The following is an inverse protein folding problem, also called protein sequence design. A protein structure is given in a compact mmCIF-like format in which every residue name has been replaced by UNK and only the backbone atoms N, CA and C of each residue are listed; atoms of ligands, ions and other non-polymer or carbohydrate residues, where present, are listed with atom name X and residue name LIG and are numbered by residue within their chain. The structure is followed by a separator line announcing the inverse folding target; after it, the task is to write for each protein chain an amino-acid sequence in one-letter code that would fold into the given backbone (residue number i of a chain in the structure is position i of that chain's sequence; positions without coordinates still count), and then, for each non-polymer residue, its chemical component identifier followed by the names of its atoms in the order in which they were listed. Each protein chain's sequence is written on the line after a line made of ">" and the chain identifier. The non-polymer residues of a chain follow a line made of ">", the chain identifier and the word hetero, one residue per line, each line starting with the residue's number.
data_IF_385550126339
#
_entry.id   IF_385550126339
#
_cell.length_a   1.000
_cell.length_b   1.000
_cell.length_c   1.000
_cell.angle_alpha   90.00
_cell.angle_beta   90.00
_cell.angle_gamma   90.00
#
_symmetry.space_group_name_H-M   'P 1'
#
loop_
_entity.id
_entity.type
_entity.pdbx_description
1 polymer ?
#
# COMPACT_ATOMS: atom_id res chain seq x y z
N UNK A 1 44.56 -38.94 -47.91
CA UNK A 1 44.16 -38.56 -46.23
C UNK A 1 44.91 -38.87 -45.50
N UNK A 2 45.92 -38.48 -44.84
CA UNK A 2 47.25 -38.81 -44.48
C UNK A 2 46.56 -38.98 -43.03
N UNK A 3 47.14 -40.64 -42.64
CA UNK A 3 46.89 -40.86 -41.20
C UNK A 3 46.51 -40.13 -40.09
N UNK A 4 47.49 -38.74 -39.67
CA UNK A 4 47.50 -38.17 -38.87
C UNK A 4 46.55 -37.06 -39.11
N UNK A 5 45.80 -36.71 -40.36
CA UNK A 5 45.17 -35.84 -40.46
C UNK A 5 44.02 -36.06 -40.06
N UNK A 6 43.40 -37.70 -40.64
CA UNK A 6 42.49 -38.35 -39.83
C UNK A 6 42.04 -38.33 -37.97
N UNK A 7 43.80 -38.40 -37.70
CA UNK A 7 43.05 -38.37 -36.15
C UNK A 7 43.47 -37.34 -35.94
N UNK A 8 44.12 -36.74 -36.04
CA UNK A 8 43.76 -34.77 -35.53
C UNK A 8 42.00 -34.03 -35.61
N UNK A 9 41.48 -34.49 -36.91
CA UNK A 9 39.79 -34.12 -37.03
C UNK A 9 38.78 -34.85 -36.24
N UNK A 10 39.24 -35.85 -36.29
CA UNK A 10 38.48 -36.96 -34.89
C UNK A 10 38.83 -36.04 -33.91
N UNK A 11 40.07 -35.92 -33.42
CA UNK A 11 40.11 -35.01 -31.98
C UNK A 11 39.50 -33.92 -31.85
N UNK A 12 39.55 -33.24 -32.40
CA UNK A 12 38.87 -31.29 -32.89
C UNK A 12 37.44 -32.01 -32.96
N UNK A 13 36.82 -33.06 -33.66
CA UNK A 13 35.04 -32.90 -33.63
C UNK A 13 34.71 -33.78 -32.22
N UNK A 14 36.09 -34.80 -31.57
CA UNK A 14 35.42 -34.95 -30.54
C UNK A 14 35.34 -33.88 -29.68
N UNK A 15 36.26 -32.89 -29.44
CA UNK A 15 36.11 -31.64 -28.58
C UNK A 15 35.10 -30.80 -28.56
N UNK A 16 34.51 -30.63 -30.33
CA UNK A 16 33.30 -29.79 -30.80
C UNK A 16 32.35 -30.78 -29.84
N UNK A 17 32.10 -31.77 -30.06
CA UNK A 17 30.98 -32.77 -29.54
C UNK A 17 30.60 -32.63 -27.92
N UNK A 18 32.04 -32.15 -27.07
CA UNK A 18 32.17 -32.29 -25.51
C UNK A 18 31.80 -30.55 -25.22
N UNK A 19 32.29 -29.80 -25.98
CA UNK A 19 31.99 -28.26 -25.49
C UNK A 19 30.78 -28.12 -25.76
N UNK A 20 29.60 -28.75 -27.07
CA UNK A 20 28.42 -28.57 -27.21
C UNK A 20 27.51 -29.35 -26.34
N UNK A 21 28.31 -30.52 -25.88
CA UNK A 21 27.07 -31.26 -24.51
C UNK A 21 27.48 -30.18 -23.63
N UNK A 22 28.34 -29.65 -22.86
CA UNK A 22 28.82 -28.95 -21.78
C UNK A 22 28.07 -27.66 -21.69
N UNK A 23 28.31 -27.04 -23.12
CA UNK A 23 27.27 -25.98 -23.07
C UNK A 23 25.67 -26.04 -23.12
N UNK A 24 25.52 -27.31 -22.86
CA UNK A 24 23.76 -27.38 -22.91
C UNK A 24 23.47 -27.74 -21.41
N UNK A 25 24.45 -28.27 -20.72
CA UNK A 25 24.20 -28.46 -19.41
C UNK A 25 23.75 -26.59 -19.04
N UNK A 26 23.23 -26.43 -19.15
CA UNK A 26 22.08 -24.81 -18.80
C UNK A 26 22.48 -24.95 -17.03
N UNK A 27 23.00 -24.12 -16.14
CA UNK A 27 23.43 -24.15 -14.96
C UNK A 27 21.31 -24.09 -14.80
N UNK A 28 21.63 -25.48 -14.38
CA UNK A 28 20.09 -25.25 -13.11
C UNK A 28 20.07 -24.59 -12.04
N UNK A 29 19.90 -23.50 -12.47
CA UNK A 29 19.64 -22.26 -11.40
C UNK A 29 18.56 -22.73 -10.41
N UNK A 30 18.49 -23.46 -9.38
CA UNK A 30 17.55 -24.07 -8.64
C UNK A 30 16.42 -23.15 -8.36
N UNK A 31 15.70 -23.61 -8.88
CA UNK A 31 14.35 -22.33 -8.89
C UNK A 31 13.76 -22.60 -7.86
N UNK A 32 14.07 -21.75 -6.73
CA UNK A 32 13.73 -21.98 -5.66
C UNK A 32 11.93 -21.96 -5.96
N UNK A 33 11.33 -22.58 -4.85
CA UNK A 33 9.73 -22.84 -4.71
C UNK A 33 9.75 -21.75 -4.58
N UNK A 34 8.45 -20.93 -4.84
CA UNK A 34 7.85 -19.48 -4.48
C UNK A 34 7.07 -19.88 -3.01
N UNK A 35 7.74 -18.90 -2.28
CA UNK A 35 7.29 -18.94 -1.05
C UNK A 35 8.60 -20.00 -0.19
N UNK A 36 9.98 -20.31 -0.38
CA UNK A 36 10.90 -20.91 0.36
C UNK A 36 11.52 -19.81 0.85
N UNK A 37 11.17 -18.53 1.19
CA UNK A 37 12.36 -17.82 1.80
C UNK A 37 12.79 -17.99 2.89
N UNK A 38 13.96 -17.58 3.13
CA UNK A 38 14.50 -17.77 4.71
C UNK A 38 13.91 -17.36 5.86
N UNK A 39 12.74 -17.86 6.12
CA UNK A 39 12.15 -17.48 7.87
C UNK A 39 13.30 -17.80 8.68
N UNK A 40 13.25 -16.62 9.75
CA UNK A 40 14.13 -17.18 10.46
C UNK A 40 14.24 -18.38 11.51
N UNK A 41 12.85 -19.21 11.50
CA UNK A 41 12.84 -20.15 11.99
C UNK A 41 12.50 -21.10 10.67
N UNK A 42 13.07 -22.28 10.45
CA UNK A 42 12.68 -23.32 9.25
C UNK A 42 10.80 -23.76 9.64
N UNK A 43 9.77 -23.10 8.60
CA UNK A 43 9.24 -23.93 8.68
C UNK A 43 7.85 -22.79 9.34
N UNK A 44 8.45 -22.00 9.98
CA UNK A 44 7.38 -20.52 10.08
C UNK A 44 6.99 -19.50 9.05
N UNK A 45 6.13 -18.89 9.22
CA UNK A 45 5.86 -17.52 8.26
C UNK A 45 6.38 -16.61 8.88
N UNK A 46 6.67 -15.47 7.91
CA UNK A 46 7.65 -14.28 8.42
C UNK A 46 9.31 -14.04 7.79
N UNK A 47 10.00 -13.10 8.08
CA UNK A 47 11.69 -13.26 7.86
C UNK A 47 12.14 -11.46 7.64
N UNK A 48 13.00 -11.41 7.50
CA UNK A 48 13.99 -10.21 7.72
C UNK A 48 13.86 -10.20 5.43
N UNK A 49 14.02 -10.91 5.11
CA UNK A 49 13.53 -10.26 3.61
C UNK A 49 11.92 -9.77 3.41
N UNK A 50 12.10 -8.73 2.26
CA UNK A 50 10.93 -7.77 2.10
C UNK A 50 9.67 -8.06 2.27
N UNK A 51 9.47 -9.54 1.61
CA UNK A 51 7.76 -9.64 1.67
C UNK A 51 8.02 -11.15 2.14
N UNK A 52 9.31 -11.45 3.28
CA UNK A 52 9.49 -12.87 4.59
C UNK A 52 9.55 -13.95 3.10
N UNK A 53 8.73 -14.55 3.44
CA UNK A 53 8.33 -16.18 3.06
C UNK A 53 7.28 -16.10 2.24
N UNK A 54 6.67 -15.29 1.62
CA UNK A 54 4.92 -14.80 1.06
C UNK A 54 5.47 -14.49 -0.41
N UNK A 55 4.64 -15.26 -1.38
CA UNK A 55 4.38 -14.64 -2.41
C UNK A 55 3.30 -13.32 -2.53
N UNK A 56 4.33 -12.06 -3.12
CA UNK A 56 3.19 -10.99 -3.21
C UNK A 56 2.28 -11.02 -4.95
N UNK A 57 1.22 -11.20 -4.32
CA UNK A 57 -0.22 -11.18 -5.07
C UNK A 57 -0.44 -9.21 -5.46
N UNK A 58 0.31 -9.72 -7.25
CA UNK A 58 0.69 -8.56 -8.46
C UNK A 58 -0.97 -7.73 -8.27
N UNK A 59 -0.86 -6.67 -8.35
CA UNK A 59 -2.21 -6.08 -8.65
C UNK A 59 -3.43 -6.58 -7.49
N UNK A 60 -2.72 -6.49 -5.87
CA UNK A 60 -3.82 -6.13 -4.87
C UNK A 60 -3.51 -5.31 -4.28
N UNK A 61 -4.81 -4.55 -3.92
CA UNK A 61 -5.56 -4.18 -4.44
C UNK A 61 -5.67 -4.20 -6.06
N UNK A 62 -6.51 -4.72 -6.94
CA UNK A 62 -6.82 -4.24 -8.51
C UNK A 62 -7.25 -2.59 -8.46
N UNK A 63 -6.87 -2.81 -9.41
CA UNK A 63 -6.66 -0.70 -10.14
C UNK A 63 -9.04 -0.29 -9.31
N UNK A 64 -8.74 0.38 -8.57
CA UNK A 64 -10.12 0.86 -8.21
C UNK A 64 -11.19 1.21 -9.27
N UNK A 65 -10.52 1.37 -10.67
CA UNK A 65 -11.49 1.42 -12.16
C UNK A 65 -12.23 -0.10 -12.81
N UNK A 66 -11.83 -1.21 -11.72
CA UNK A 66 -11.94 -2.69 -12.16
C UNK A 66 -13.11 -2.76 -11.00
N UNK A 67 -13.13 -1.36 -10.17
CA UNK A 67 -14.68 -2.10 -9.27
C UNK A 67 -15.68 -0.44 -9.29
N UNK A 68 -15.19 0.41 -9.76
CA UNK A 68 -15.79 1.84 -9.23
C UNK A 68 -15.80 2.87 -10.93
N UNK A 69 -17.04 2.66 -11.37
CA UNK A 69 -17.49 3.46 -12.45
C UNK A 69 -16.52 5.01 -12.73
N UNK A 70 -16.00 5.56 -13.75
CA UNK A 70 -15.47 7.01 -13.49
C UNK A 70 -14.01 6.64 -12.74
N UNK A 71 -12.95 5.78 -12.43
CA UNK A 71 -12.10 5.75 -12.37
C UNK A 71 -11.17 5.47 -13.05
N UNK A 72 -11.04 5.86 -14.19
CA UNK A 72 -10.03 5.25 -15.06
C UNK A 72 -9.28 6.35 -15.12
N UNK A 73 -9.13 7.40 -14.58
CA UNK A 73 -8.02 8.73 -14.24
C UNK A 73 -7.50 8.86 -12.91
N UNK A 74 -7.88 7.95 -11.95
CA UNK A 74 -8.10 7.79 -10.30
C UNK A 74 -7.18 6.44 -10.04
N UNK A 75 -6.38 6.89 -8.53
CA UNK A 75 -6.00 5.59 -7.94
C UNK A 75 -5.55 5.43 -6.48
N UNK A 76 -5.71 4.74 -6.05
CA UNK A 76 -5.43 5.08 -4.40
C UNK A 76 -4.28 5.98 -4.03
N UNK A 77 -4.43 6.50 -2.73
CA UNK A 77 -3.62 7.90 -2.06
C UNK A 77 -2.52 6.90 -0.76
N UNK A 78 -2.66 8.09 -0.26
CA UNK A 78 -1.76 7.74 0.90
C UNK A 78 -2.62 6.52 1.88
N UNK A 79 -2.37 5.24 1.63
CA UNK A 79 -2.90 4.21 2.70
C UNK A 79 -2.14 4.62 3.75
N UNK A 80 -3.31 4.41 5.04
CA UNK A 80 -2.88 5.11 6.42
C UNK A 80 -2.44 3.99 7.28
N UNK A 81 -3.22 3.28 7.01
CA UNK A 81 -3.53 1.90 7.56
C UNK A 81 -4.53 0.48 6.73
N UNK A 82 -4.37 -0.36 7.03
CA UNK A 82 -5.39 -1.96 6.47
C UNK A 82 -5.32 -2.79 7.47
N UNK A 83 -6.57 -3.39 7.78
CA UNK A 83 -7.04 -3.95 8.77
C UNK A 83 -7.91 -5.33 8.18
N UNK A 84 -7.26 -6.56 8.32
CA UNK A 84 -8.01 -7.53 7.96
C UNK A 84 -9.43 -8.35 8.71
N UNK A 85 -10.40 -8.05 8.51
CA UNK A 85 -11.40 -8.70 9.51
C UNK A 85 -11.54 -10.22 9.31
N UNK A 86 -11.32 -10.15 7.71
CA UNK A 86 -11.35 -11.53 7.60
C UNK A 86 -10.16 -11.69 5.87
N UNK A 87 -10.44 -13.03 5.18
CA UNK A 87 -10.05 -12.65 3.67
C UNK A 87 -11.18 -12.04 3.12
N UNK A 88 -12.28 -11.82 2.88
CA UNK A 88 -13.18 -11.13 1.89
C UNK A 88 -13.06 -10.19 2.52
N UNK A 89 -12.67 -9.72 3.83
CA UNK A 89 -13.04 -8.06 4.12
C UNK A 89 -11.68 -7.65 4.98
N UNK A 90 -11.56 -6.94 4.11
CA UNK A 90 -9.85 -6.30 4.42
C UNK A 90 -10.14 -4.88 4.51
N UNK A 91 -10.64 -3.96 5.53
CA UNK A 91 -10.72 -2.29 5.14
C UNK A 91 -9.08 -1.74 5.30
N UNK A 92 -9.46 -1.04 4.02
CA UNK A 92 -8.23 -0.32 3.95
C UNK A 92 -8.76 2.02 4.08
N UNK A 93 -8.19 2.64 4.83
CA UNK A 93 -8.51 3.88 5.40
C UNK A 93 -7.24 4.61 4.60
N UNK A 94 -7.40 5.45 3.90
CA UNK A 94 -6.57 6.24 2.90
C UNK A 94 -7.26 7.68 3.33
N UNK A 95 -5.70 8.63 3.14
CA UNK A 95 -6.21 10.12 2.26
C UNK A 95 -6.88 9.85 0.92
N UNK A 96 -8.00 10.20 0.77
CA UNK A 96 -9.08 10.11 -0.77
C UNK A 96 -8.31 9.81 -1.46
N UNK A 97 -7.87 9.90 -2.86
CA UNK A 97 -7.51 9.51 -4.13
C UNK A 97 -6.38 10.69 -4.47
N UNK A 98 -5.83 10.15 -5.39
CA UNK A 98 -4.91 10.74 -6.40
C UNK A 98 -5.03 10.57 -7.96
N UNK A 99 -4.49 11.17 -8.55
CA UNK A 99 -4.61 10.43 -10.58
C UNK A 99 -3.84 9.62 -10.72
N UNK A 100 -4.31 8.72 -11.53
CA UNK A 100 -3.82 7.84 -12.28
C UNK A 100 -2.20 8.49 -13.06
N UNK A 101 -1.27 8.02 -12.83
CA UNK A 101 -0.04 8.10 -13.64
C UNK A 101 0.22 6.69 -14.18
N UNK A 102 0.10 6.74 -15.39
CA UNK A 102 0.34 5.34 -16.53
C UNK A 102 1.37 5.41 -17.11
N UNK A 103 2.25 6.91 -17.10
CA UNK A 103 3.78 6.58 -17.61
C UNK A 103 4.49 8.08 -16.67
N UNK A 104 5.21 7.33 -16.80
CA UNK A 104 6.57 8.35 -16.32
C UNK A 104 6.92 9.52 -17.71
N UNK A 105 7.00 11.00 -16.44
CA UNK A 105 6.82 11.83 -17.82
C UNK A 105 8.36 12.06 -17.84
N UNK A 106 8.47 12.63 -19.00
CA UNK A 106 9.81 13.46 -19.20
C UNK A 106 10.45 14.35 -18.33
N UNK A 107 11.43 14.11 -17.70
CA UNK A 107 12.45 14.74 -16.94
C UNK A 107 12.96 16.33 -17.90
N UNK A 108 12.24 17.29 -17.32
CA UNK A 108 12.46 18.72 -17.75
C UNK A 108 13.65 19.48 -17.00
N UNK A 109 14.71 20.25 -17.60
CA UNK A 109 15.48 20.56 -16.67
C UNK A 109 14.81 22.06 -16.15
N UNK A 110 15.16 22.52 -15.16
CA UNK A 110 14.89 23.69 -14.35
C UNK A 110 15.99 24.83 -13.47
N UNK A 111 16.35 25.09 -15.05
CA UNK A 111 17.66 25.80 -14.74
C UNK A 111 16.78 27.29 -13.91
N UNK A 112 16.09 27.72 -13.91
CA UNK A 112 15.63 28.39 -12.72
C UNK A 112 15.89 28.73 -11.56
N UNK A 113 15.78 27.14 -10.78
CA UNK A 113 15.99 26.80 -9.50
C UNK A 113 17.12 26.61 -8.96
N UNK A 114 18.20 26.35 -10.01
CA UNK A 114 19.78 26.46 -10.05
C UNK A 114 20.49 25.37 -10.65
N UNK A 115 21.39 25.45 -10.74
CA UNK A 115 22.49 23.96 -12.00
C UNK A 115 22.35 22.84 -11.57
N UNK A 116 22.08 22.32 -12.62
CA UNK A 116 21.71 20.62 -12.40
C UNK A 116 20.52 19.83 -11.88
N UNK A 117 19.54 21.31 -11.65
CA UNK A 117 18.00 20.39 -11.34
C UNK A 117 17.43 20.09 -12.70
N UNK A 118 17.14 19.01 -12.45
CA UNK A 118 15.66 18.57 -13.35
C UNK A 118 14.77 17.49 -12.61
N UNK A 119 13.01 17.93 -13.23
CA UNK A 119 12.21 16.77 -12.68
C UNK A 119 11.28 16.17 -13.46
N UNK A 120 10.82 15.10 -13.33
CA UNK A 120 10.68 14.09 -12.51
C UNK A 120 12.32 13.65 -12.52
N UNK A 121 13.25 13.57 -11.36
CA UNK A 121 13.97 12.65 -10.90
C UNK A 121 13.74 10.88 -11.85
N UNK A 122 14.13 10.39 -12.90
CA UNK A 122 14.39 8.90 -13.36
C UNK A 122 14.32 8.21 -12.45
N UNK A 123 15.09 8.58 -11.16
CA UNK A 123 15.30 7.46 -10.43
C UNK A 123 14.21 7.20 -8.87
N UNK A 124 13.97 8.44 -8.84
CA UNK A 124 12.89 8.80 -7.71
C UNK A 124 11.35 8.52 -7.75
N UNK A 125 10.72 7.97 -6.90
CA UNK A 125 9.18 8.41 -6.88
C UNK A 125 8.50 9.42 -7.92
N UNK A 126 7.34 8.81 -8.84
CA UNK A 126 6.98 9.77 -9.17
C UNK A 126 6.27 11.49 -8.66
N UNK A 127 5.54 10.91 -7.60
CA UNK A 127 5.04 12.02 -6.53
C UNK A 127 5.45 11.36 -5.77
N UNK A 128 5.37 12.11 -3.96
CA UNK A 128 5.41 12.23 -2.93
C UNK A 128 4.09 12.51 -2.54
N UNK A 129 2.74 10.94 -2.48
CA UNK A 129 1.94 10.82 -2.43
C UNK A 129 1.05 11.86 -1.16
N UNK A 130 2.06 11.76 0.06
CA UNK A 130 1.50 12.03 1.27
C UNK A 130 1.98 14.01 0.96
N UNK A 131 2.29 14.94 0.39
CA UNK A 131 2.39 16.03 -0.52
C UNK A 131 1.31 16.56 -1.06
N UNK A 132 1.24 15.26 -2.45
CA UNK A 132 0.12 15.42 -3.31
C UNK A 132 -1.69 15.78 -3.06
N UNK A 133 -2.15 15.61 -1.85
CA UNK A 133 -3.21 15.53 -1.33
C UNK A 133 -3.49 16.66 0.23
N UNK A 134 -4.13 17.21 0.54
CA UNK A 134 -4.12 17.61 1.34
C UNK A 134 -4.62 17.13 2.46
N UNK A 135 -4.99 17.81 3.93
CA UNK A 135 -5.38 16.66 5.00
C UNK A 135 -7.13 17.15 4.74
N UNK A 136 -8.39 16.28 5.14
CA UNK A 136 -9.89 17.08 5.41
C UNK A 136 -10.15 18.38 5.78
N UNK A 137 -9.09 18.77 6.56
CA UNK A 137 -8.89 20.56 6.97
C UNK A 137 -8.89 21.32 6.32
N UNK A 138 -8.35 21.06 5.36
CA UNK A 138 -7.24 21.75 4.75
C UNK A 138 -7.53 21.86 2.73
N UNK A 139 -8.86 21.19 2.71
CA UNK A 139 -9.16 21.01 1.30
C UNK A 139 -9.92 22.24 0.54
N UNK A 140 -9.62 23.90 1.17
CA UNK A 140 -9.68 24.94 0.82
C UNK A 140 -8.71 25.78 0.81
N UNK A 141 -7.26 25.16 2.07
CA UNK A 141 -6.22 26.10 2.01
C UNK A 141 -5.34 26.13 0.34
N UNK A 142 -5.27 27.68 0.14
CA UNK A 142 -3.83 28.15 -1.07
C UNK A 142 -3.01 26.95 -0.89
N UNK A 143 -2.40 26.73 -2.21
CA UNK A 143 -1.39 25.44 -2.60
C UNK A 143 -0.67 24.44 -2.50
N UNK A 144 -2.24 23.47 -1.86
CA UNK A 144 -2.50 21.98 -1.91
C UNK A 144 -2.35 21.46 -2.90
N UNK A 145 -2.52 21.83 -4.19
CA UNK A 145 -3.04 21.35 -5.14
C UNK A 145 -4.66 21.32 -5.79
N UNK A 146 -4.88 21.44 -7.04
CA UNK A 146 -5.75 21.46 -7.23
C UNK A 146 -7.21 20.56 -7.26
N UNK A 147 -8.60 20.49 -6.43
CA UNK A 147 -9.43 20.09 -6.26
C UNK A 147 -10.18 19.44 -7.59
N UNK A 148 -9.90 17.72 -7.86
CA UNK A 148 -10.70 17.56 -8.97
C UNK A 148 -9.27 17.06 -10.30
N UNK A 149 -8.45 17.63 -9.77
CA UNK A 149 -7.02 17.56 -10.67
C UNK A 149 -6.14 17.23 -10.27
N UNK A 150 -6.12 17.16 -8.91
CA UNK A 150 -4.29 17.11 -8.46
C UNK A 150 -4.91 16.13 -7.05
N UNK A 151 -6.23 15.87 -6.72
CA UNK A 151 -6.70 15.14 -5.61
C UNK A 151 -8.01 15.05 -5.60
N UNK A 152 -8.69 13.99 -5.44
CA UNK A 152 -10.53 13.97 -4.77
C UNK A 152 -10.02 13.46 -3.29
N UNK A 153 -11.19 14.17 -2.75
CA UNK A 153 -11.46 13.34 -0.95
C UNK A 153 -12.53 13.03 -1.06
N UNK A 154 -12.61 11.87 -1.48
CA UNK A 154 -13.57 10.65 -1.60
C UNK A 154 -12.94 9.36 -1.04
N UNK A 155 -13.33 8.46 -0.53
CA UNK A 155 -13.25 6.82 -0.74
C UNK A 155 -12.06 6.92 0.58
N UNK A 156 -12.04 7.43 1.71
CA UNK A 156 -11.35 7.88 2.37
C UNK A 156 -11.30 6.06 3.24
N UNK A 157 -12.81 5.97 3.47
CA UNK A 157 -12.39 4.36 4.25
C UNK A 157 -12.97 3.56 3.19
N UNK A 158 -12.19 2.15 2.33
CA UNK A 158 -12.62 1.30 1.46
C UNK A 158 -12.77 -0.07 2.06
N UNK A 159 -13.34 -1.27 1.29
CA UNK A 159 -13.51 -2.36 1.91
C UNK A 159 -13.20 -3.50 0.65
N UNK A 160 -12.00 -4.09 1.05
CA UNK A 160 -11.56 -4.87 0.24
C UNK A 160 -11.57 -6.02 0.41
N UNK A 161 -11.86 -7.14 -0.73
CA UNK A 161 -12.08 -8.71 -0.85
C UNK A 161 -10.69 -9.33 -0.91
N UNK A 162 -10.92 -10.58 -1.02
CA UNK A 162 -9.49 -11.44 -1.29
C UNK A 162 -8.90 -11.52 -2.59
N UNK A 163 -9.61 -11.37 -3.65
CA UNK A 163 -9.58 -11.05 -5.19
C UNK A 163 -9.59 -9.59 -5.17
N UNK A 164 -8.99 -8.75 -4.48
CA UNK A 164 -8.95 -7.13 -4.78
C UNK A 164 -9.85 -6.44 -4.64
N UNK A 165 -10.97 -6.42 -5.01
CA UNK A 165 -12.44 -5.55 -5.70
C UNK A 165 -12.65 -4.65 -4.35
N UNK A 166 -12.97 -3.50 -4.83
CA UNK A 166 -13.73 -2.76 -3.50
C UNK A 166 -15.12 -3.36 -3.22
N UNK A 167 -15.23 -3.82 -2.11
CA UNK A 167 -16.58 -4.42 -1.48
C UNK A 167 -17.62 -3.56 -0.97
N UNK A 168 -16.89 -2.80 -0.15
CA UNK A 168 -17.83 -1.54 0.41
C UNK A 168 -16.65 -0.08 0.24
N UNK A 169 -17.61 0.61 0.37
CA UNK A 169 -17.44 2.12 0.08
C UNK A 169 -17.83 3.04 0.99
N UNK A 170 -17.36 3.70 2.06
CA UNK A 170 -17.45 4.26 3.15
C UNK A 170 -17.76 6.03 2.91
N UNK A 171 -18.56 6.48 1.96
CA UNK A 171 -18.35 7.64 1.28
C UNK A 171 -19.32 8.51 1.81
N UNK A 172 -19.92 8.16 2.42
CA UNK A 172 -21.08 8.47 3.25
C UNK A 172 -20.41 9.37 4.91
N UNK A 173 -19.08 9.30 5.34
CA UNK A 173 -18.48 9.28 5.91
C UNK A 173 -16.73 10.30 5.81
N UNK A 174 -16.97 10.64 4.43
CA UNK A 174 -15.64 10.87 3.81
C UNK A 174 -15.50 12.71 4.46
N UNK A 175 -16.50 13.38 5.11
CA UNK A 175 -16.85 14.30 5.69
C UNK A 175 -16.39 14.33 6.95
N UNK A 176 -16.20 13.38 8.02
CA UNK A 176 -15.69 13.34 8.88
C UNK A 176 -13.99 13.37 9.16
N UNK A 177 -13.68 13.25 8.02
CA UNK A 177 -11.82 12.58 8.18
C UNK A 177 -11.33 14.09 8.17
N UNK A 178 -10.39 14.15 8.53
CA UNK A 178 -9.08 15.12 8.60
C UNK A 178 -7.95 14.17 7.98
N UNK A 179 -7.29 13.36 8.70
CA UNK A 179 -6.35 12.32 8.07
C UNK A 179 -6.56 10.92 8.89
N UNK A 180 -7.26 10.45 8.72
CA UNK A 180 -7.62 8.47 9.23
C UNK A 180 -6.55 8.29 9.23
N UNK A 181 -6.13 7.50 10.49
CA UNK A 181 -5.01 6.97 10.75
C UNK A 181 -4.59 5.29 10.59
N UNK A 182 -5.50 4.75 11.58
CA UNK A 182 -5.61 3.73 12.05
C UNK A 182 -6.95 3.12 11.75
N UNK A 183 -7.32 1.47 11.90
CA UNK A 183 -8.20 1.00 11.72
C UNK A 183 -8.20 -0.44 12.43
N UNK A 184 -8.97 -0.49 13.36
CA UNK A 184 -9.10 -1.82 14.23
C UNK A 184 -10.67 -2.25 15.05
N UNK A 185 -10.47 -3.24 14.36
CA UNK A 185 -11.93 -4.05 15.00
C UNK A 185 -11.28 -4.86 16.53
N UNK A 186 -11.90 -4.50 17.50
CA UNK A 186 -11.70 -5.02 19.09
C UNK A 186 -11.94 -6.95 18.51
N UNK A 187 -10.83 -8.06 19.01
CA UNK A 187 -11.45 -9.36 18.96
C UNK A 187 -12.40 -9.56 20.07
N UNK A 188 -12.23 -9.27 21.18
CA UNK A 188 -13.45 -9.23 22.16
C UNK A 188 -14.93 -8.35 22.12
N UNK A 189 -15.09 -7.56 20.88
CA UNK A 189 -16.25 -7.01 20.72
C UNK A 189 -17.26 -8.15 19.80
N UNK A 190 -18.23 -8.62 20.10
CA UNK A 190 -19.20 -9.64 19.72
C UNK A 190 -19.93 -8.94 18.53
N UNK A 191 -20.08 -7.50 18.19
CA UNK A 191 -20.81 -6.97 17.43
C UNK A 191 -19.81 -6.23 16.21
N UNK A 192 -18.56 -6.64 16.76
CA UNK A 192 -17.31 -6.34 15.14
C UNK A 192 -17.45 -4.80 15.23
N UNK A 193 -17.80 -3.93 15.99
CA UNK A 193 -17.86 -2.24 15.47
C UNK A 193 -16.09 -1.96 15.20
N UNK A 194 -15.87 -1.12 14.05
CA UNK A 194 -15.11 -0.70 13.41
C UNK A 194 -14.68 0.50 14.23
N UNK A 195 -13.70 0.95 14.92
CA UNK A 195 -12.72 1.70 15.06
C UNK A 195 -12.03 2.45 14.41
N UNK A 196 -12.34 3.59 14.18
CA UNK A 196 -11.14 4.54 13.45
C UNK A 196 -10.57 5.74 13.86
N UNK A 197 -9.12 5.77 14.01
CA UNK A 197 -8.60 7.10 14.57
C UNK A 197 -8.03 8.51 13.73
N UNK A 198 -8.32 9.27 13.76
CA UNK A 198 -7.64 10.69 13.14
C UNK A 198 -7.32 11.45 13.71
N UNK A 199 -5.87 11.45 13.38
CA UNK A 199 -4.74 12.00 13.65
C UNK A 199 -4.83 13.42 13.44
N UNK A 200 -5.67 13.58 12.54
CA UNK A 200 -5.23 15.20 12.15
C UNK A 200 -6.48 16.14 12.68
N UNK A 201 -7.89 14.91 12.82
CA UNK A 201 -8.84 15.37 13.60
C UNK A 201 -9.17 15.36 15.06
N UNK A 202 -7.87 14.98 15.39
CA UNK A 202 -7.84 14.39 17.40
C UNK A 202 -9.04 14.11 17.69
N UNK A 203 -9.61 13.21 16.97
CA UNK A 203 -10.21 11.97 17.63
C UNK A 203 -10.48 10.44 17.35
N UNK A 204 -11.32 9.87 17.77
CA UNK A 204 -11.47 8.52 17.41
C UNK A 204 -13.16 8.19 17.45
N UNK A 205 -13.60 7.19 15.95
CA UNK A 205 -14.34 7.28 15.51
C UNK A 205 -15.02 5.94 15.84
N UNK A 206 -16.13 5.18 16.34
CA UNK A 206 -16.51 3.75 16.66
C UNK A 206 -17.56 3.81 15.66
N UNK A 207 -17.96 3.00 14.74
CA UNK A 207 -19.19 2.67 14.02
C UNK A 207 -19.34 1.31 14.08
N UNK A 208 -20.95 0.66 13.71
CA UNK A 208 -21.54 -0.47 13.42
C UNK A 208 -20.50 -1.26 12.13
N UNK A 209 -20.50 -2.58 12.48
CA UNK A 209 -19.53 -3.69 11.51
C UNK A 209 -20.04 -2.81 10.37
N UNK A 210 -21.30 -2.53 9.82
CA UNK A 210 -21.37 -2.42 8.46
C UNK A 210 -21.47 -0.97 8.13
N UNK A 211 -20.73 -0.26 8.59
CA UNK A 211 -20.65 0.96 9.05
C UNK A 211 -21.97 2.23 8.49
N UNK A 212 -23.06 1.79 8.91
CA UNK A 212 -23.86 2.47 8.81
C UNK A 212 -24.06 3.64 10.20
N UNK A 213 -23.71 3.27 11.31
CA UNK A 213 -24.39 4.36 12.03
C UNK A 213 -22.48 4.32 12.73
N UNK A 214 -22.48 5.63 13.16
CA UNK A 214 -21.31 6.09 13.94
C UNK A 214 -22.10 6.25 15.34
N UNK A 215 -21.47 5.32 16.57
CA UNK A 215 -21.82 4.73 17.51
C UNK A 215 -20.96 5.62 19.10
N UNK A 216 -20.15 6.34 18.43
CA UNK A 216 -19.05 6.62 19.34
C UNK A 216 -18.21 7.28 18.94
N UNK A 217 -17.44 8.84 19.51
CA UNK A 217 -16.68 10.04 19.26
C UNK A 217 -16.31 10.34 20.90
N UNK A 218 -14.65 9.66 20.65
CA UNK A 218 -13.56 10.19 21.44
C UNK A 218 -12.60 11.17 20.96
N UNK A 219 -12.79 12.22 21.88
CA UNK A 219 -12.28 13.69 22.07
C UNK A 219 -12.77 14.79 21.33
N UNK A 220 -12.22 15.55 20.92
CA UNK A 220 -13.34 16.65 20.32
C UNK A 220 -12.91 16.95 18.73
N UNK A 221 -13.71 16.75 17.89
CA UNK A 221 -13.02 16.95 16.37
C UNK A 221 -12.71 18.10 15.78
N UNK A 222 -11.57 18.62 15.74
CA UNK A 222 -10.76 19.38 15.43
C UNK A 222 -10.00 20.51 16.16
N UNK A 223 -10.02 19.62 17.95
CA UNK A 223 -9.81 20.77 18.43
C UNK A 223 -8.44 19.85 19.53
N UNK A 224 -7.43 19.89 18.99
CA UNK A 224 -6.56 19.50 20.27
C UNK A 224 -6.51 19.41 21.56
N UNK A 225 -5.84 18.94 21.98
CA UNK A 225 -5.84 19.11 23.56
C UNK A 225 -5.09 18.06 24.21
N UNK A 226 -5.09 18.27 25.75
CA UNK A 226 -4.23 17.22 26.85
C UNK A 226 -4.67 17.45 27.96
N UNK A 227 -5.94 17.07 28.01
CA UNK A 227 -6.91 16.88 29.63
C UNK A 227 -7.83 15.39 28.90
N UNK A 228 -8.38 15.21 30.27
CA UNK A 228 -9.11 13.88 29.89
C UNK A 228 -10.71 14.05 29.14
N UNK A 229 -10.62 15.15 27.94
CA UNK A 229 -11.93 14.93 26.61
C UNK A 229 -11.31 14.95 25.68
N UNK A 230 -9.87 15.71 25.20
CA UNK A 230 -9.49 16.20 24.11
C UNK A 230 -8.26 14.59 23.92
N UNK A 231 -7.91 14.83 22.20
CA UNK A 231 -6.72 14.09 22.25
C UNK A 231 -6.09 15.25 21.13
N UNK A 232 -4.23 14.42 21.15
CA UNK A 232 -3.64 15.67 20.36
C UNK A 232 -2.80 14.65 19.53
N UNK A 233 -3.54 14.41 18.29
CA UNK A 233 -2.81 14.05 17.32
C UNK A 233 -2.67 11.99 17.90
N UNK A 234 -3.91 11.48 17.48
CA UNK A 234 -3.73 9.86 17.93
C UNK A 234 -3.48 9.53 16.85
N UNK A 235 -2.80 8.42 17.35
CA UNK A 235 -2.16 7.67 15.83
C UNK A 235 -2.60 6.29 15.79
N UNK A 236 -3.18 5.32 17.18
CA UNK A 236 -2.76 4.00 16.47
C UNK A 236 -3.69 3.42 17.88
N UNK A 237 -4.51 2.74 17.83
CA UNK A 237 -5.12 2.08 19.25
C UNK A 237 -5.13 0.38 19.16
N UNK A 238 -4.69 -0.13 19.84
CA UNK A 238 -5.08 -1.54 20.46
C UNK A 238 -5.51 -2.41 21.48
N UNK A 239 -6.19 -3.59 21.79
CA UNK A 239 -7.11 -4.18 22.41
C UNK A 239 -6.11 -4.98 23.37
N UNK A 240 -6.22 -4.96 24.72
CA UNK A 240 -5.10 -5.45 25.50
C UNK A 240 -6.65 -6.57 25.98
N UNK A 241 -7.71 -6.26 26.20
CA UNK A 241 -9.28 -7.22 26.59
C UNK A 241 -10.26 -6.85 26.75
N UNK A 242 -11.80 -7.09 26.81
CA UNK A 242 -12.68 -6.48 26.34
C UNK A 242 -12.89 -4.92 27.07
N UNK A 243 -12.27 -4.87 28.09
CA UNK A 243 -12.66 -3.25 28.99
C UNK A 243 -11.18 -2.27 28.58
N UNK A 244 -10.05 -3.18 28.18
CA UNK A 244 -8.70 -2.23 27.93
C UNK A 244 -8.36 -2.20 26.93
N UNK A 245 -8.17 -0.59 26.19
CA UNK A 245 -7.59 -0.41 25.07
C UNK A 245 -6.25 0.37 25.44
N UNK A 246 -5.56 0.61 24.31
CA UNK A 246 -4.45 1.69 24.38
C UNK A 246 -4.07 2.82 23.33
N UNK A 247 -4.59 3.97 23.42
CA UNK A 247 -4.66 4.81 22.49
C UNK A 247 -3.40 5.30 22.44
N UNK A 248 -2.24 5.89 21.26
CA UNK A 248 -1.22 6.21 21.32
C UNK A 248 -1.67 7.60 20.29
N UNK A 249 -1.72 8.58 21.40
CA UNK A 249 -1.77 10.22 21.24
C UNK A 249 -0.51 11.51 22.29
#
# INVERSE_FOLDING_TARGET
>A
MNKRLRLIVAVCAGLVVSVLLASRMGSAQEQMQPGSGFAAVPGMKGGQDIFGPYEVVENWPKPMSESLPGHEGWTYSVTMDVFAESPDRVFLVQKGELPLIEQRPRSVWLPELGPGLQFPNFRLPLRQAGASIPNGDQLEAGGRGRPGIDWRWEHCVLVIDREGNIIEEWTQWDHLWYRPHDVEISPYDPEKHVWIVDADGHMVHKFTNDGKELVLTLGTPGEPGMDDTHLRRPTFLVFMDANTMYLAD
#
